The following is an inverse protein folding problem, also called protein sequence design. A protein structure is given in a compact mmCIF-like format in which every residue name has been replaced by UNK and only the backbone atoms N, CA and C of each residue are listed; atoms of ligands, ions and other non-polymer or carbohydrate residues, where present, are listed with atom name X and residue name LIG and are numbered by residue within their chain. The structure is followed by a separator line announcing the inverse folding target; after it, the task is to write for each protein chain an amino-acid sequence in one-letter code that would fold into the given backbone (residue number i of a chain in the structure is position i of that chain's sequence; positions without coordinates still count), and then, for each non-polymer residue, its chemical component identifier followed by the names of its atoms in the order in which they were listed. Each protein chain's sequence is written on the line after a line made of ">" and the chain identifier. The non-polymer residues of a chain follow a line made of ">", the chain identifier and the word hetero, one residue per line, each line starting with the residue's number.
data_IF_225172084228
#
_entry.id   IF_225172084228
#
_cell.length_a   1.000
_cell.length_b   1.000
_cell.length_c   1.000
_cell.angle_alpha   90.00
_cell.angle_beta   90.00
_cell.angle_gamma   90.00
#
_symmetry.space_group_name_H-M   'P 1'
#
loop_
_entity.id
_entity.type
_entity.pdbx_description
1 polymer ?
#
# COMPACT_ATOMS: atom_id res chain seq x y z
N UNK A 1 39.94 -19.18 -7.41
CA UNK A 1 39.50 -18.68 -5.63
C UNK A 1 40.31 -17.93 -5.16
N UNK A 2 40.50 -16.90 -4.97
CA UNK A 2 41.46 -15.70 -4.58
C UNK A 2 40.93 -15.82 -2.73
N UNK A 3 42.12 -16.44 -1.98
CA UNK A 3 42.41 -16.56 -0.90
C UNK A 3 41.55 -15.74 0.36
N UNK A 4 41.00 -16.33 0.92
CA UNK A 4 40.25 -15.53 2.42
C UNK A 4 41.35 -14.28 3.18
N UNK A 5 42.26 -14.54 3.14
CA UNK A 5 43.48 -13.80 3.49
C UNK A 5 43.79 -12.57 2.66
N UNK A 6 43.79 -12.73 1.29
CA UNK A 6 43.56 -11.90 0.30
C UNK A 6 42.41 -10.35 0.61
N UNK A 7 41.46 -11.31 0.67
CA UNK A 7 39.91 -10.49 0.70
C UNK A 7 39.97 -9.90 2.16
N UNK A 8 40.72 -10.41 3.29
CA UNK A 8 40.32 -9.70 4.79
C UNK A 8 41.62 -8.43 4.73
N UNK A 9 42.74 -8.12 3.85
CA UNK A 9 43.86 -7.73 3.65
C UNK A 9 43.56 -6.47 3.54
N UNK A 10 42.76 -6.33 2.03
CA UNK A 10 41.94 -5.72 0.69
C UNK A 10 40.91 -4.48 1.99
N UNK A 11 39.75 -5.13 2.56
CA UNK A 11 38.54 -4.87 2.86
C UNK A 11 38.55 -4.70 4.43
N UNK A 12 37.68 -3.42 4.95
CA UNK A 12 37.63 -3.46 6.38
C UNK A 12 36.39 -3.80 6.63
N UNK A 13 35.10 -4.32 5.42
CA UNK A 13 33.87 -5.52 6.39
C UNK A 13 33.47 -6.35 4.75
N UNK A 14 33.23 -7.64 5.31
CA UNK A 14 33.22 -8.59 4.39
C UNK A 14 31.70 -9.14 4.27
N UNK A 15 30.96 -9.44 3.72
CA UNK A 15 29.53 -9.79 3.37
C UNK A 15 30.29 -11.13 3.31
N UNK A 16 30.30 -12.47 4.08
CA UNK A 16 30.78 -13.55 4.12
C UNK A 16 29.48 -14.45 3.53
N UNK A 17 27.30 -14.04 3.60
CA UNK A 17 26.76 -14.29 3.09
C UNK A 17 26.69 -13.79 1.89
N UNK A 18 26.85 -14.99 0.68
CA UNK A 18 26.81 -14.66 -0.39
C UNK A 18 25.23 -14.02 -0.65
N UNK A 19 24.34 -14.84 -0.34
CA UNK A 19 22.97 -14.10 -0.97
C UNK A 19 22.66 -12.63 -0.38
N UNK A 20 23.33 -12.32 0.50
CA UNK A 20 23.20 -11.10 1.35
C UNK A 20 23.84 -9.80 0.30
N UNK A 21 25.17 -10.58 -0.41
CA UNK A 21 25.83 -9.57 -1.75
C UNK A 21 23.97 -9.35 -2.85
N UNK A 22 24.00 -10.03 -2.87
CA UNK A 22 22.21 -9.45 -4.10
C UNK A 22 21.08 -8.53 -3.54
N UNK A 23 21.57 -8.13 -1.71
CA UNK A 23 20.48 -7.41 -1.26
C UNK A 23 19.78 -8.16 -0.74
N UNK A 24 18.52 -7.16 -0.18
CA UNK A 24 17.43 -7.36 0.53
C UNK A 24 16.40 -6.29 0.36
N UNK A 25 14.92 -6.97 0.26
CA UNK A 25 13.86 -6.13 0.42
C UNK A 25 12.65 -5.67 1.64
N UNK A 26 12.74 -4.75 1.71
CA UNK A 26 11.69 -4.04 3.33
C UNK A 26 10.73 -4.31 2.57
N UNK A 27 9.94 -4.68 3.17
CA UNK A 27 8.20 -4.73 3.46
C UNK A 27 7.81 -3.44 4.25
N UNK A 28 7.08 -2.29 4.20
CA UNK A 28 6.50 -1.40 5.32
C UNK A 28 5.46 -2.30 5.97
N UNK A 29 5.89 -1.98 7.31
CA UNK A 29 4.86 -2.34 8.40
C UNK A 29 3.33 -2.26 8.03
N UNK A 30 3.01 -1.39 7.39
CA UNK A 30 1.46 -1.24 7.52
C UNK A 30 0.99 -1.91 6.13
N UNK A 31 2.05 -2.40 5.17
CA UNK A 31 1.17 -3.98 4.42
C UNK A 31 1.60 -5.22 5.04
N UNK A 32 2.89 -5.09 5.73
CA UNK A 32 3.14 -6.32 6.05
C UNK A 32 2.16 -6.62 7.25
N UNK A 33 1.77 -6.22 7.57
CA UNK A 33 0.52 -6.36 8.60
C UNK A 33 -0.87 -5.96 8.79
N UNK A 34 -1.15 -6.13 7.36
CA UNK A 34 -2.25 -5.20 6.73
C UNK A 34 -3.14 -6.60 6.79
N UNK A 35 -3.82 -6.84 7.38
CA UNK A 35 -4.80 -8.17 7.47
C UNK A 35 -5.98 -8.61 6.33
N UNK A 36 -6.41 -7.35 5.97
CA UNK A 36 -7.41 -7.22 4.76
C UNK A 36 -6.75 -7.53 3.38
N UNK A 37 -5.15 -7.76 3.21
CA UNK A 37 -4.42 -7.97 2.30
C UNK A 37 -4.04 -9.31 1.72
N UNK A 38 -4.53 -10.22 1.21
CA UNK A 38 -4.12 -11.69 0.94
C UNK A 38 -2.76 -11.50 1.16
N UNK A 39 -2.01 -13.30 1.37
CA UNK A 39 -0.45 -13.12 1.38
C UNK A 39 -0.11 -12.72 0.27
N UNK A 40 -0.36 -13.08 -0.83
CA UNK A 40 0.09 -12.91 -1.89
C UNK A 40 0.40 -11.81 -2.24
N UNK A 41 -0.75 -11.20 -2.19
CA UNK A 41 -1.13 -9.49 -2.54
C UNK A 41 0.33 -9.06 -1.35
N UNK A 42 0.56 -9.12 -0.68
CA UNK A 42 1.28 -8.34 0.18
C UNK A 42 2.89 -9.12 -0.18
N UNK A 43 3.22 -9.83 -0.74
CA UNK A 43 4.79 -10.38 -1.44
C UNK A 43 4.67 -10.17 -2.61
N UNK A 44 3.77 -9.82 -3.51
CA UNK A 44 3.51 -8.72 -4.58
C UNK A 44 3.93 -7.50 -4.47
N UNK A 45 3.56 -6.72 -3.70
CA UNK A 45 3.86 -5.57 -3.21
C UNK A 45 5.77 -5.47 -3.08
N UNK A 46 5.59 -6.57 -2.00
CA UNK A 46 7.15 -6.27 -1.86
C UNK A 46 8.28 -7.00 -3.04
N UNK A 47 7.75 -8.08 -4.39
CA UNK A 47 8.61 -8.06 -5.16
C UNK A 47 8.63 -6.59 -6.38
N UNK A 48 7.49 -6.09 -6.49
CA UNK A 48 7.65 -4.38 -6.96
C UNK A 48 8.66 -3.58 -6.50
N UNK A 49 8.74 -3.94 -4.62
CA UNK A 49 9.89 -2.54 -4.17
C UNK A 49 11.20 -2.85 -4.53
N UNK A 50 11.15 -4.48 -4.72
CA UNK A 50 12.59 -5.29 -5.44
C UNK A 50 13.13 -4.78 -6.49
N UNK A 51 12.26 -4.53 -7.24
CA UNK A 51 12.59 -4.31 -8.93
C UNK A 51 12.19 -2.67 -9.08
N UNK A 52 12.01 -1.90 -8.55
CA UNK A 52 11.90 -0.50 -8.30
C UNK A 52 13.18 0.00 -7.92
N UNK A 53 13.93 -0.92 -6.58
CA UNK A 53 15.58 -0.52 -5.97
C UNK A 53 16.57 -1.20 -6.70
N UNK A 54 16.20 -1.83 -8.29
CA UNK A 54 17.65 -2.56 -8.42
C UNK A 54 18.05 -0.86 -9.49
N UNK A 55 19.48 -0.98 -9.82
CA UNK A 55 20.00 -0.02 -10.54
C UNK A 55 20.00 0.32 -11.71
N UNK A 56 18.84 -0.59 -12.44
CA UNK A 56 17.86 0.04 -13.95
C UNK A 56 16.75 0.26 -13.59
N UNK A 57 16.15 0.16 -12.46
CA UNK A 57 14.57 0.20 -12.62
C UNK A 57 13.99 -0.60 -13.44
N UNK A 58 14.77 -1.33 -14.12
CA UNK A 58 14.18 -2.25 -15.15
C UNK A 58 12.48 -2.83 -14.83
N UNK A 59 11.49 -2.57 -15.00
CA UNK A 59 10.07 -3.39 -15.01
C UNK A 59 9.61 -4.52 -15.32
N UNK A 60 9.50 -5.12 -15.17
CA UNK A 60 9.79 -6.60 -15.46
C UNK A 60 8.11 -6.67 -16.17
N UNK A 61 7.85 -7.44 -17.31
CA UNK A 61 6.65 -8.01 -17.23
C UNK A 61 5.79 -8.93 -16.89
N UNK A 62 4.62 -8.98 -16.26
CA UNK A 62 3.91 -9.64 -15.71
C UNK A 62 4.13 -11.02 -15.44
N UNK A 63 4.35 -11.24 -16.55
CA UNK A 63 4.83 -13.01 -16.94
C UNK A 63 6.11 -13.08 -16.41
N UNK A 64 6.90 -12.49 -16.18
CA UNK A 64 8.36 -12.33 -15.36
C UNK A 64 8.46 -12.26 -13.21
N UNK A 65 7.21 -10.74 -13.23
CA UNK A 65 7.22 -11.15 -12.22
C UNK A 65 6.46 -12.72 -11.28
N UNK A 66 5.55 -13.02 -12.36
CA UNK A 66 4.99 -14.46 -11.81
C UNK A 66 6.02 -15.32 -11.36
N UNK A 67 6.91 -15.54 -12.58
CA UNK A 67 8.12 -16.36 -12.55
C UNK A 67 8.46 -16.68 -11.79
N UNK A 68 8.97 -14.76 -11.23
CA UNK A 68 9.47 -14.87 -9.50
C UNK A 68 9.16 -15.43 -8.55
N UNK A 69 8.05 -14.92 -8.46
CA UNK A 69 7.38 -15.35 -7.13
C UNK A 69 6.84 -16.75 -7.61
N UNK A 70 7.09 -17.23 -8.48
CA UNK A 70 6.59 -18.93 -8.16
C UNK A 70 5.26 -19.07 -8.36
N UNK A 71 4.30 -17.93 -9.11
CA UNK A 71 2.89 -18.02 -9.37
C UNK A 71 2.28 -18.10 -10.39
N UNK A 72 1.26 -17.96 -11.06
CA UNK A 72 0.18 -18.11 -12.04
C UNK A 72 0.04 -16.39 -12.25
N UNK A 73 0.04 -15.93 -13.69
CA UNK A 73 0.19 -14.84 -14.38
C UNK A 73 -1.36 -14.48 -13.68
N UNK A 74 -2.24 -15.48 -13.57
CA UNK A 74 -3.84 -15.27 -12.95
C UNK A 74 -3.54 -15.02 -11.85
N UNK A 75 -3.18 -15.57 -11.40
CA UNK A 75 -2.92 -15.20 -9.35
C UNK A 75 -2.01 -13.62 -8.91
N UNK A 76 -0.76 -13.46 -10.25
CA UNK A 76 -0.62 -12.07 -9.80
C UNK A 76 -1.41 -11.37 -10.11
N UNK A 77 -2.35 -11.12 -11.63
CA UNK A 77 -3.26 -10.36 -11.69
C UNK A 77 -4.25 -9.98 -10.60
N UNK A 78 -4.49 -10.92 -9.96
CA UNK A 78 -5.61 -11.38 -8.68
C UNK A 78 -5.21 -10.01 -7.94
N UNK A 79 -3.59 -10.53 -7.39
CA UNK A 79 -3.22 -9.89 -6.07
C UNK A 79 -2.49 -8.21 -6.85
N UNK A 80 -2.18 -8.03 -7.70
CA UNK A 80 -2.25 -6.73 -8.14
C UNK A 80 -3.50 -5.90 -8.38
N UNK A 81 -4.53 -6.19 -8.82
CA UNK A 81 -5.76 -5.49 -8.43
C UNK A 81 -6.33 -5.52 -7.38
N UNK A 82 -5.84 -6.54 -5.97
CA UNK A 82 -5.80 -6.21 -4.52
C UNK A 82 -5.39 -4.90 -3.91
N UNK A 83 -4.02 -4.71 -4.57
CA UNK A 83 -2.90 -4.18 -4.24
C UNK A 83 -3.53 -2.60 -4.94
N UNK A 84 -4.06 -2.46 -6.10
CA UNK A 84 -4.64 -1.00 -6.32
C UNK A 84 -6.13 -1.03 -5.71
N UNK A 85 -6.82 -1.86 -5.51
CA UNK A 85 -8.21 -1.52 -4.72
C UNK A 85 -7.97 -1.17 -3.32
N UNK A 86 -6.87 -1.40 -2.79
CA UNK A 86 -6.46 -1.13 -1.26
C UNK A 86 -5.51 0.21 -1.20
N UNK A 87 -5.30 1.08 -2.86
CA UNK A 87 -4.67 2.44 -3.12
C UNK A 87 -3.31 2.65 -2.66
N UNK A 88 -2.84 0.95 -2.65
CA UNK A 88 -0.96 0.88 -2.35
C UNK A 88 -0.05 0.93 -3.48
N UNK A 89 -0.93 0.70 -4.85
CA UNK A 89 -0.52 0.92 -6.19
C UNK A 89 -1.24 1.30 -7.17
N UNK A 90 -0.70 1.89 -8.56
CA UNK A 90 -1.81 2.05 -9.40
C UNK A 90 -0.78 1.74 -10.96
N UNK A 91 -1.22 2.15 -11.88
CA UNK A 91 -0.50 1.88 -12.74
C UNK A 91 -1.13 2.36 -14.56
N UNK A 92 0.02 2.75 -15.43
CA UNK A 92 -0.54 3.17 -16.64
C UNK A 92 -0.08 2.14 -17.87
N UNK A 93 -1.00 1.65 -18.51
CA UNK A 93 -0.70 1.17 -19.77
C UNK A 93 -0.40 1.93 -20.98
N UNK A 94 1.00 1.60 -21.69
CA UNK A 94 1.41 1.94 -22.35
C UNK A 94 1.59 1.41 -23.67
N UNK A 95 0.67 0.83 -24.28
CA UNK A 95 0.00 0.34 -25.48
C UNK A 95 0.51 -1.22 -25.75
N UNK A 96 0.05 -1.88 -26.86
CA UNK A 96 1.15 -3.08 -27.28
C UNK A 96 1.96 -3.58 -27.11
N UNK A 97 2.50 -5.11 -26.75
CA UNK A 97 4.39 -5.01 -26.57
C UNK A 97 4.62 -3.91 -25.53
N UNK A 98 4.07 -3.17 -24.82
CA UNK A 98 5.09 -2.54 -23.55
C UNK A 98 4.58 -2.77 -22.46
N UNK A 99 5.42 -2.97 -21.56
CA UNK A 99 5.62 -3.28 -20.10
C UNK A 99 4.83 -2.19 -19.71
N UNK A 100 3.26 -2.41 -18.67
CA UNK A 100 2.98 -1.35 -17.52
C UNK A 100 3.90 -0.39 -16.65
N UNK A 101 3.66 0.98 -17.01
CA UNK A 101 4.53 1.66 -15.72
C UNK A 101 3.60 1.59 -14.05
N UNK A 102 3.89 0.77 -13.11
CA UNK A 102 3.47 1.00 -12.00
C UNK A 102 3.63 2.11 -10.97
N UNK A 103 3.19 2.28 -10.35
CA UNK A 103 3.16 3.01 -9.69
C UNK A 103 2.99 2.83 -7.89
N UNK A 104 4.02 3.09 -7.17
CA UNK A 104 3.94 2.96 -5.87
C UNK A 104 3.53 4.44 -5.01
N UNK A 105 1.99 4.35 -4.56
CA UNK A 105 1.98 5.43 -4.08
C UNK A 105 1.83 5.31 -2.31
N UNK A 106 1.79 6.70 -1.94
CA UNK A 106 1.92 6.80 -0.43
C UNK A 106 1.05 6.30 0.12
N UNK A 107 1.01 5.85 1.34
CA UNK A 107 0.27 5.28 2.49
C UNK A 107 -0.91 6.69 2.46
N UNK A 108 -2.07 7.07 2.86
CA UNK A 108 -2.58 7.81 3.53
C UNK A 108 -3.21 7.43 4.69
N UNK A 109 -2.51 7.50 5.80
CA UNK A 109 -2.56 7.16 7.52
C UNK A 109 -3.26 8.44 7.49
N UNK A 110 -4.62 8.51 8.07
CA UNK A 110 -5.81 9.20 8.18
C UNK A 110 -6.00 10.66 7.59
N UNK A 111 -6.78 10.40 6.07
CA UNK A 111 -7.40 11.40 5.74
C UNK A 111 -8.90 11.61 5.90
N UNK A 112 -9.65 10.55 6.50
CA UNK A 112 -10.82 10.50 6.19
C UNK A 112 -11.56 10.98 7.92
N UNK A 113 -10.99 10.62 8.83
CA UNK A 113 -11.68 10.83 10.19
C UNK A 113 -10.97 11.80 11.02
N UNK A 114 -10.47 12.38 10.68
CA UNK A 114 -10.43 13.31 11.26
C UNK A 114 -11.09 14.30 11.40
N UNK A 115 -11.73 14.78 10.60
CA UNK A 115 -13.00 15.59 10.05
C UNK A 115 -14.12 15.40 10.43
N UNK A 116 -14.42 13.82 10.88
CA UNK A 116 -15.08 12.87 11.82
C UNK A 116 -15.19 13.12 13.35
N UNK A 117 -14.40 12.77 13.71
CA UNK A 117 -13.64 13.26 15.08
C UNK A 117 -13.89 14.61 15.74
N UNK A 118 -13.65 15.37 14.53
CA UNK A 118 -13.99 17.38 15.37
C UNK A 118 -15.42 17.49 15.51
N UNK A 119 -16.49 16.73 15.06
CA UNK A 119 -17.74 16.65 15.01
C UNK A 119 -18.28 16.21 15.92
N UNK A 120 -18.31 17.06 17.35
CA UNK A 120 -19.58 16.53 18.25
C UNK A 120 -19.38 17.36 19.58
N UNK A 121 -20.56 18.07 20.29
CA UNK A 121 -21.56 18.26 19.87
C UNK A 121 -21.80 20.10 20.08
N UNK A 122 -22.36 21.00 19.26
CA UNK A 122 -22.74 22.05 19.29
C UNK A 122 -23.13 22.61 21.21
N UNK A 123 -22.06 22.75 22.21
CA UNK A 123 -22.92 23.17 22.92
C UNK A 123 -23.54 24.40 23.07
N UNK A 124 -24.85 24.47 23.65
CA UNK A 124 -25.75 25.32 23.33
C UNK A 124 -26.74 25.77 24.26
N UNK A 125 -26.68 25.38 25.08
CA UNK A 125 -27.39 25.45 26.10
C UNK A 125 -28.53 27.25 26.14
N UNK A 126 -29.46 27.24 26.14
CA UNK A 126 -30.80 28.11 26.26
C UNK A 126 -31.18 29.10 24.96
N UNK A 127 -32.02 28.83 24.49
CA UNK A 127 -33.00 30.28 24.43
C UNK A 127 -34.21 29.90 25.09
N UNK A 128 -34.23 31.19 25.80
CA UNK A 128 -35.60 31.69 26.89
C UNK A 128 -36.85 31.11 25.90
N UNK A 129 -37.73 31.05 27.01
CA UNK A 129 -39.36 31.18 26.71
C UNK A 129 -39.62 32.22 25.79
N UNK A 130 -40.33 31.66 24.72
CA UNK A 130 -41.25 33.15 24.30
C UNK A 130 -42.44 32.22 24.61
N UNK A 131 -43.62 32.30 25.36
CA UNK A 131 -44.91 32.44 25.52
C UNK A 131 -45.78 33.19 24.14
N UNK A 132 -45.83 32.76 23.11
CA UNK A 132 -47.15 33.28 22.39
C UNK A 132 -48.75 32.16 22.28
N UNK A 133 -49.97 33.08 22.45
CA UNK A 133 -51.65 32.37 22.65
C UNK A 133 -51.70 32.21 21.09
N UNK A 134 -52.74 30.95 21.46
CA UNK A 134 -53.92 30.73 20.66
C UNK A 134 -53.63 30.22 18.74
N UNK A 135 -54.32 29.71 18.83
CA UNK A 135 -55.96 29.50 18.88
C UNK A 135 -56.62 27.88 18.37
N UNK A 136 -58.23 27.55 19.24
CA UNK A 136 -58.61 26.45 18.50
C UNK A 136 -58.50 25.98 17.21
N UNK A 137 -59.41 24.69 17.37
CA UNK A 137 -60.44 24.10 16.33
C UNK A 137 -60.03 22.36 16.44
N UNK A 138 -61.59 21.66 16.56
CA UNK A 138 -62.68 21.63 16.72
C UNK A 138 -63.20 20.28 16.19
N UNK A 139 -63.99 19.85 17.69
CA UNK A 139 -64.54 18.00 17.26
C UNK A 139 -65.69 18.25 16.57
N UNK A 140 -65.78 16.85 15.72
CA UNK A 140 -66.67 16.49 15.28
C UNK A 140 -66.25 14.91 15.17
N UNK A 141 -66.90 14.03 15.69
CA UNK A 141 -68.49 13.62 16.15
C UNK A 141 -68.53 12.63 17.88
#
# INVERSE_FOLDING_TARGET
>A
MEAVKDILSQHTIVVLNEALKKGFTQIPNYVLRNGSLSFGARLTFAMLLSYAWQKDSCFPGQARLAQDLGITARSLRTYLGELRSAGLIDWKQQGLNKTNIYYILDHKPLGDSISEAERKPASGQERKTRTFHGWKQSASK
#
